data_IF_228008848521
#
_entry.id   IF_228008848521
#
_cell.length_a   1.000
_cell.length_b   1.000
_cell.length_c   1.000
_cell.angle_alpha   90.00
_cell.angle_beta   90.00
_cell.angle_gamma   90.00
#
_symmetry.space_group_name_H-M   'P 1'
#
loop_
_entity.id
_entity.type
_entity.pdbx_description
1 polymer ?
#
# COMPACT_ATOMS: atom_id res chain seq x y z
N UNK A 1 -2.16 5.30 -3.35
CA UNK A 1 -3.99 4.91 -3.72
C UNK A 1 -4.01 4.99 -5.16
N UNK A 2 -3.39 5.70 -6.60
CA UNK A 2 -3.58 5.83 -7.25
C UNK A 2 -3.50 4.67 -8.06
N UNK A 3 -2.56 3.81 -7.85
CA UNK A 3 -2.90 2.08 -8.85
C UNK A 3 -3.82 1.05 -8.23
N UNK A 4 -4.38 1.50 -7.09
CA UNK A 4 -6.01 0.60 -6.80
C UNK A 4 -6.79 1.39 -7.40
N UNK A 5 -7.13 2.74 -7.76
CA UNK A 5 -7.94 3.48 -8.07
C UNK A 5 -8.04 3.82 -9.44
N UNK A 6 -6.51 2.88 -9.95
CA UNK A 6 -7.01 2.47 -11.51
C UNK A 6 -7.36 1.21 -11.70
N UNK A 7 -7.75 0.17 -11.30
CA UNK A 7 -8.25 -0.80 -11.35
C UNK A 7 -7.45 -1.92 -10.75
N UNK A 8 -6.58 -1.51 -10.62
CA UNK A 8 -5.73 -3.02 -10.12
C UNK A 8 -6.47 -3.57 -8.78
N UNK A 9 -6.27 -4.62 -8.94
CA UNK A 9 -6.92 -5.89 -7.77
C UNK A 9 -5.69 -6.11 -6.29
N UNK A 10 -4.19 -6.28 -7.18
CA UNK A 10 -3.25 -6.44 -6.12
C UNK A 10 -2.17 -5.66 -6.75
N UNK A 11 -1.03 -5.01 -5.69
CA UNK A 11 0.16 -4.11 -5.78
C UNK A 11 1.09 -5.25 -5.13
N UNK A 12 2.38 -5.01 -5.88
CA UNK A 12 3.32 -5.93 -5.44
C UNK A 12 4.66 -5.06 -4.92
N UNK A 13 4.97 -5.33 -4.52
CA UNK A 13 6.51 -4.30 -3.50
C UNK A 13 7.62 -4.98 -3.45
N UNK A 14 8.93 -5.00 -4.37
CA UNK A 14 9.65 -6.07 -4.31
C UNK A 14 11.22 -4.74 -3.75
N UNK A 15 11.38 -3.57 -4.56
CA UNK A 15 12.55 -2.90 -4.80
C UNK A 15 12.68 -2.02 -3.00
N UNK A 16 11.42 -1.26 -3.05
CA UNK A 16 10.85 -0.58 -2.33
C UNK A 16 10.93 -0.74 -0.27
N UNK A 17 10.93 -2.50 -0.54
CA UNK A 17 11.07 -3.48 0.40
C UNK A 17 12.69 -3.39 1.07
N UNK A 18 13.57 -3.48 0.02
CA UNK A 18 14.81 -3.85 0.26
C UNK A 18 15.14 -2.28 1.08
N UNK A 19 14.83 -0.97 0.05
CA UNK A 19 14.74 0.17 0.88
C UNK A 19 14.19 0.41 2.28
N UNK A 20 12.88 0.17 2.27
CA UNK A 20 11.94 0.95 3.56
C UNK A 20 12.05 -0.24 4.97
N UNK A 21 12.80 -1.54 4.36
CA UNK A 21 12.49 -2.25 5.40
C UNK A 21 11.01 -3.09 5.65
N UNK A 22 10.73 -3.96 6.67
CA UNK A 22 10.11 -4.78 6.47
C UNK A 22 8.55 -3.79 7.09
N UNK A 23 8.79 -2.64 8.25
CA UNK A 23 8.31 -1.78 8.55
C UNK A 23 7.02 -0.99 7.51
N UNK A 24 6.97 -1.01 6.15
CA UNK A 24 6.92 -0.48 5.31
C UNK A 24 5.60 -1.29 4.92
N UNK A 25 5.42 -2.68 5.11
CA UNK A 25 4.05 -3.10 4.59
C UNK A 25 2.84 -2.42 5.87
N UNK A 26 3.34 -2.69 7.33
CA UNK A 26 2.50 -2.08 7.55
C UNK A 26 1.69 -0.80 8.13
N UNK A 27 2.78 -0.04 7.28
CA UNK A 27 2.67 1.55 7.08
C UNK A 27 1.66 1.84 5.96
N UNK A 28 1.52 1.10 4.88
CA UNK A 28 0.87 0.69 3.73
C UNK A 28 -0.46 0.10 4.18
N UNK A 29 -0.65 -0.69 4.89
CA UNK A 29 -2.09 -1.51 5.33
C UNK A 29 -2.84 -0.40 5.78
N UNK A 30 -1.95 0.01 7.20
CA UNK A 30 -2.60 1.28 7.87
C UNK A 30 -3.39 2.77 7.11
N UNK A 31 -2.28 2.97 6.12
CA UNK A 31 -3.20 3.93 5.37
C UNK A 31 -4.46 3.52 3.97
N UNK A 32 -4.16 2.06 4.04
CA UNK A 32 -5.18 1.74 3.21
C UNK A 32 -6.61 1.43 3.62
N UNK A 33 -6.37 0.93 5.16
CA UNK A 33 -7.36 1.02 5.62
C UNK A 33 -8.48 2.34 6.36
N UNK A 34 -7.00 3.26 6.54
CA UNK A 34 -7.61 5.07 6.45
C UNK A 34 -8.56 5.59 5.28
N UNK A 35 -7.72 5.18 4.46
CA UNK A 35 -8.62 5.73 3.31
C UNK A 35 -9.78 5.27 2.69
N UNK A 36 -10.05 3.26 2.99
CA UNK A 36 -11.13 3.10 2.36
C UNK A 36 -12.50 3.29 3.73
N UNK A 37 -11.71 3.22 5.12
CA UNK A 37 -12.65 3.53 6.32
C UNK A 37 -13.27 5.47 5.95
N UNK A 38 -12.57 6.00 5.42
CA UNK A 38 -13.12 7.54 5.09
C UNK A 38 -13.94 7.53 3.52
N UNK A 39 -13.78 6.94 2.88
CA UNK A 39 -15.19 6.45 1.79
C UNK A 39 -17.06 6.44 2.64
#
# INVERSE_FOLDING_TARGET
IEKLEAGASLVQLYTGFIYEGPGVVKRINKSLVKYFSKM
#
